data_IF_809676693871
#
_entry.id   IF_809676693871
#
_cell.length_a   1.000
_cell.length_b   1.000
_cell.length_c   1.000
_cell.angle_alpha   90.00
_cell.angle_beta   90.00
_cell.angle_gamma   90.00
#
_symmetry.space_group_name_H-M   'P 1'
#
loop_
_entity.id
_entity.type
_entity.pdbx_description
1 polymer ?
#
# COMPACT_ATOMS: atom_id res chain seq x y z
N UNK A 1 32.02 -5.13 -5.31
CA UNK A 1 31.98 -5.43 -3.71
C UNK A 1 31.29 -3.77 -3.38
N UNK A 2 29.88 -3.75 -2.99
CA UNK A 2 29.16 -2.97 -2.63
C UNK A 2 29.81 -2.80 -1.10
N UNK A 3 30.30 -1.60 -0.87
CA UNK A 3 31.00 -1.08 0.31
C UNK A 3 29.61 -1.02 1.44
N UNK A 4 29.37 -1.93 1.87
CA UNK A 4 28.47 -1.56 3.33
C UNK A 4 29.21 -1.35 4.66
N UNK A 5 28.70 0.25 4.00
CA UNK A 5 29.22 1.59 5.84
C UNK A 5 28.08 0.79 7.06
N UNK A 6 29.00 0.77 8.01
CA UNK A 6 27.97 0.55 9.19
C UNK A 6 27.35 1.94 9.32
N UNK A 7 25.87 1.73 9.72
CA UNK A 7 24.78 2.91 10.19
C UNK A 7 25.86 3.81 11.52
N UNK A 8 26.11 5.34 11.04
CA UNK A 8 26.14 6.00 11.91
C UNK A 8 25.68 6.69 13.16
N UNK A 9 24.29 6.43 12.44
CA UNK A 9 22.88 6.76 13.35
C UNK A 9 21.88 6.53 13.22
N UNK A 10 21.09 5.89 14.04
CA UNK A 10 19.37 5.77 13.77
C UNK A 10 18.76 5.95 12.52
N UNK A 11 18.91 7.40 11.82
CA UNK A 11 18.32 7.87 10.61
C UNK A 11 19.02 7.35 9.42
N UNK A 12 20.52 7.25 9.81
CA UNK A 12 21.57 6.27 8.46
C UNK A 12 20.92 5.19 8.49
N UNK A 13 20.79 4.38 9.64
CA UNK A 13 20.23 2.84 9.87
C UNK A 13 19.05 2.64 8.68
N UNK A 14 17.87 3.53 8.99
CA UNK A 14 16.58 3.68 8.35
C UNK A 14 16.69 4.25 6.97
N UNK A 15 17.75 5.05 6.72
CA UNK A 15 17.91 5.21 4.97
C UNK A 15 18.72 4.23 4.29
N UNK A 16 19.42 3.34 5.02
CA UNK A 16 20.28 2.43 4.38
C UNK A 16 19.04 1.22 4.17
N UNK A 17 18.52 0.88 5.10
CA UNK A 17 17.21 -0.30 5.29
C UNK A 17 16.29 0.09 3.74
N UNK A 18 15.40 1.18 3.63
CA UNK A 18 15.12 2.04 2.54
C UNK A 18 16.16 1.80 1.15
N UNK A 19 16.57 1.75 1.55
CA UNK A 19 17.84 2.22 -0.30
C UNK A 19 17.94 0.78 -0.30
N UNK A 20 18.25 -0.17 0.37
CA UNK A 20 18.41 -1.63 0.10
C UNK A 20 16.83 -2.55 -0.33
N UNK A 21 16.25 -2.57 0.25
CA UNK A 21 14.58 -2.54 -0.03
C UNK A 21 14.47 -2.45 -1.23
N UNK A 22 14.50 -0.59 -1.59
CA UNK A 22 14.29 -0.65 -3.04
C UNK A 22 15.63 -0.96 -3.90
N UNK A 23 16.50 -0.91 -3.52
CA UNK A 23 17.98 -1.78 -4.45
C UNK A 23 17.18 -3.09 -5.03
N UNK A 24 16.88 -4.25 -4.14
CA UNK A 24 16.42 -5.03 -4.14
C UNK A 24 15.23 -5.21 -4.73
N UNK A 25 14.14 -4.38 -4.29
CA UNK A 25 12.89 -4.30 -5.30
C UNK A 25 13.20 -4.33 -7.07
N UNK A 26 14.33 -3.37 -7.24
CA UNK A 26 14.44 -2.84 -8.32
C UNK A 26 15.54 -4.02 -9.38
N UNK A 27 15.70 -4.98 -8.46
CA UNK A 27 16.86 -6.15 -8.97
C UNK A 27 15.91 -7.05 -9.68
N UNK A 28 15.05 -7.66 -8.75
CA UNK A 28 14.25 -8.18 -8.79
C UNK A 28 13.08 -8.08 -9.58
N UNK A 29 12.59 -6.47 -9.98
CA UNK A 29 11.51 -6.32 -11.05
C UNK A 29 12.05 -5.35 -11.46
N UNK A 30 12.96 -5.30 -12.70
CA UNK A 30 13.68 -4.60 -13.54
C UNK A 30 12.74 -3.27 -14.10
N UNK A 31 13.37 -2.21 -13.96
CA UNK A 31 12.36 -0.75 -14.39
C UNK A 31 12.38 -1.12 -15.51
N UNK A 32 13.13 -1.02 -16.65
CA UNK A 32 12.52 -1.27 -18.19
C UNK A 32 11.84 -2.12 -18.25
N UNK A 33 11.91 -3.80 -18.00
CA UNK A 33 10.57 -4.44 -18.51
C UNK A 33 9.85 -4.16 -17.90
N UNK A 34 9.59 -4.07 -16.33
CA UNK A 34 8.62 -3.48 -16.23
C UNK A 34 7.84 -2.51 -16.90
N UNK A 35 8.46 -1.48 -16.95
CA UNK A 35 7.46 -0.71 -17.83
C UNK A 35 6.82 -0.73 -18.80
N UNK A 36 8.27 -1.70 -19.99
CA UNK A 36 7.01 -1.93 -21.21
C UNK A 36 5.89 -2.93 -20.74
N UNK A 37 6.07 -3.64 -20.01
CA UNK A 37 4.82 -4.99 -19.39
C UNK A 37 3.51 -3.98 -18.52
N UNK A 38 3.79 -3.27 -17.84
CA UNK A 38 3.14 -2.18 -17.74
C UNK A 38 2.31 -1.16 -18.88
N UNK A 39 3.00 -0.66 -19.17
CA UNK A 39 2.69 -0.11 -20.07
C UNK A 39 1.45 -0.87 -21.56
N UNK A 40 2.11 -1.84 -21.60
CA UNK A 40 1.34 -2.94 -22.99
C UNK A 40 -0.13 -3.05 -21.68
N UNK A 41 -0.11 -3.47 -20.50
CA UNK A 41 -1.17 -3.83 -19.37
C UNK A 41 -1.72 -2.71 -19.56
N UNK A 42 -1.56 -1.51 -18.89
CA UNK A 42 -2.82 -0.29 -19.39
C UNK A 42 -3.09 0.05 -20.63
N UNK A 43 -2.33 -0.45 -21.68
CA UNK A 43 -3.15 -0.40 -23.56
C UNK A 43 -4.42 -1.54 -23.64
N UNK A 44 -4.20 -2.05 -22.71
CA UNK A 44 -5.61 -3.22 -22.90
C UNK A 44 -6.30 -3.08 -21.67
N UNK A 45 -6.06 -1.92 -20.77
CA UNK A 45 -6.68 -1.59 -19.52
C UNK A 45 -6.77 -2.89 -18.44
N UNK A 46 -6.14 -3.62 -18.64
CA UNK A 46 -5.52 -4.85 -17.57
C UNK A 46 -4.98 -4.51 -16.89
N UNK A 47 -4.46 -3.45 -16.07
CA UNK A 47 -3.41 -3.42 -15.09
C UNK A 47 -3.45 -3.98 -13.54
N UNK A 48 -2.88 -5.01 -13.34
CA UNK A 48 -2.74 -5.95 -12.42
C UNK A 48 -1.62 -6.16 -11.82
N UNK A 49 -1.52 -6.13 -10.35
CA UNK A 49 -0.36 -6.17 -9.56
C UNK A 49 -0.23 -7.83 -9.63
N UNK A 50 -1.14 -9.12 -9.54
CA UNK A 50 -1.24 -10.25 -9.79
C UNK A 50 -0.39 -10.37 -10.94
N UNK A 51 -1.05 -9.53 -12.25
CA UNK A 51 0.14 -9.86 -13.55
C UNK A 51 1.48 -9.84 -13.29
N UNK A 52 1.84 -8.58 -12.66
CA UNK A 52 3.47 -8.32 -12.05
C UNK A 52 4.21 -9.04 -11.43
N UNK A 53 3.42 -9.71 -10.55
CA UNK A 53 4.00 -10.51 -9.36
C UNK A 53 4.08 -11.81 -10.26
N UNK A 54 3.71 -12.61 -11.05
CA UNK A 54 3.59 -13.66 -11.75
C UNK A 54 4.81 -13.42 -12.70
N UNK A 55 4.73 -12.39 -13.35
CA UNK A 55 5.71 -12.09 -14.72
C UNK A 55 7.08 -11.84 -14.08
N UNK A 56 7.33 -11.29 -12.91
CA UNK A 56 8.45 -11.35 -12.40
C UNK A 56 8.95 -12.38 -11.35
N UNK A 57 7.94 -13.19 -11.13
CA UNK A 57 8.04 -14.37 -10.12
C UNK A 57 8.33 -13.79 -8.57
N UNK A 58 8.13 -12.96 -8.39
CA UNK A 58 8.09 -11.79 -7.01
C UNK A 58 7.15 -12.52 -5.77
N UNK A 59 7.10 -11.80 -4.53
CA UNK A 59 6.06 -11.42 -3.75
C UNK A 59 4.85 -10.67 -3.94
N UNK A 60 3.68 -10.96 -3.38
CA UNK A 60 2.57 -9.81 -3.80
C UNK A 60 3.09 -8.41 -3.22
N UNK A 61 3.60 -8.43 -2.32
CA UNK A 61 3.95 -7.38 -1.78
C UNK A 61 5.09 -6.70 -2.54
N UNK A 62 6.20 -7.36 -2.73
CA UNK A 62 7.50 -6.72 -3.78
C UNK A 62 6.74 -6.23 -4.93
N UNK A 63 5.71 -6.54 -5.75
CA UNK A 63 5.22 -6.95 -6.86
C UNK A 63 4.22 -5.04 -6.71
N UNK A 64 3.51 -5.43 -5.45
CA UNK A 64 2.79 -4.31 -4.67
C UNK A 64 3.75 -2.78 -4.96
N UNK A 65 4.93 -2.72 -4.39
CA UNK A 65 5.82 -1.80 -4.34
C UNK A 65 5.98 -1.44 -5.44
N UNK A 66 6.67 -2.17 -6.29
CA UNK A 66 7.27 -1.31 -7.82
C UNK A 66 6.41 -1.41 -8.39
N UNK A 67 4.64 -1.84 -8.92
CA UNK A 67 3.95 -1.51 -8.95
C UNK A 67 3.27 0.47 -8.68
N UNK A 68 3.58 0.34 -7.48
CA UNK A 68 2.84 2.07 -7.17
C UNK A 68 4.18 3.15 -7.50
N UNK A 69 5.26 2.74 -7.28
CA UNK A 69 6.21 3.51 -8.09
C UNK A 69 6.10 3.49 -9.40
N UNK A 70 6.24 2.62 -10.60
CA UNK A 70 6.51 2.85 -11.51
C UNK A 70 5.23 3.74 -12.19
N UNK A 71 3.96 2.94 -11.73
CA UNK A 71 2.71 3.91 -12.31
C UNK A 71 2.80 4.33 -12.34
N UNK A 72 2.98 5.96 -10.73
CA UNK A 72 3.09 6.97 -10.83
C UNK A 72 4.20 7.44 -11.34
N UNK A 73 5.61 7.15 -11.47
CA UNK A 73 6.52 7.59 -11.94
C UNK A 73 6.45 7.44 -13.58
N UNK A 74 6.16 6.79 -14.32
CA UNK A 74 6.34 6.38 -15.76
C UNK A 74 4.53 6.12 -16.68
N UNK A 75 3.51 5.74 -15.99
CA UNK A 75 2.79 5.50 -16.63
C UNK A 75 1.71 7.01 -16.36
N UNK A 76 2.20 7.93 -15.21
CA UNK A 76 1.16 9.12 -14.74
C UNK A 76 0.02 8.59 -14.10
N UNK A 77 0.28 7.14 -13.48
CA UNK A 77 -1.14 6.43 -13.08
C UNK A 77 -1.32 7.09 -11.42
N UNK A 78 -1.51 7.68 -10.35
CA UNK A 78 -1.43 8.17 -8.92
C UNK A 78 -2.07 7.06 -8.11
N UNK A 79 -0.92 6.30 -7.45
CA UNK A 79 -1.09 4.96 -6.68
C UNK A 79 -1.03 5.06 -5.32
N UNK A 80 -1.52 4.77 -4.42
CA UNK A 80 -1.51 4.44 -3.00
C UNK A 80 -0.95 2.75 -2.85
N UNK A 81 -0.30 2.96 -1.63
CA UNK A 81 -0.21 1.14 -1.15
C UNK A 81 -0.18 1.63 0.25
N UNK A 82 -0.80 0.65 0.49
CA UNK A 82 -1.42 -0.20 2.61
C UNK A 82 -0.88 -1.56 2.45
N UNK A 83 -0.30 -1.66 4.08
CA UNK A 83 -0.61 -2.94 4.29
C UNK A 83 -1.02 -3.27 5.88
N UNK A 84 -2.07 -3.40 5.89
CA UNK A 84 -2.30 -3.59 7.41
C UNK A 84 -2.97 -4.58 8.01
N UNK A 85 -2.75 -4.79 9.14
CA UNK A 85 -2.49 -6.34 10.07
C UNK A 85 -4.30 -6.54 10.33
N UNK A 86 -4.50 -7.69 10.33
CA UNK A 86 -6.01 -7.93 10.69
C UNK A 86 -6.78 -7.36 11.59
N UNK A 87 -6.04 -7.13 12.98
CA UNK A 87 -6.84 -6.07 13.60
C UNK A 87 -7.23 -4.63 12.96
N UNK A 88 -6.39 -4.09 11.87
CA UNK A 88 -6.73 -2.99 11.31
C UNK A 88 -5.37 -2.09 11.73
N UNK A 89 -4.69 -2.78 11.99
CA UNK A 89 -3.37 -1.77 12.63
C UNK A 89 -2.70 -1.41 11.00
N UNK A 90 -2.59 -0.08 10.84
CA UNK A 90 -1.89 0.27 9.59
C UNK A 90 -0.21 -0.42 9.96
N UNK A 91 0.57 -0.98 9.18
CA UNK A 91 2.07 -1.67 9.05
C UNK A 91 2.81 -0.50 8.20
N UNK A 92 2.26 -0.54 7.30
CA UNK A 92 3.26 0.56 6.19
C UNK A 92 1.90 0.42 5.73
N UNK A 93 2.50 2.12 4.51
CA UNK A 93 1.64 3.21 3.79
C UNK A 93 2.55 4.21 2.77
N UNK A 94 2.55 4.21 1.54
CA UNK A 94 2.93 5.17 0.45
C UNK A 94 1.69 5.72 0.06
N UNK A 95 1.55 6.95 -0.12
CA UNK A 95 0.75 8.09 -0.90
C UNK A 95 1.25 8.65 -1.75
N UNK A 96 0.96 8.67 -3.12
CA UNK A 96 1.27 9.51 -4.20
C UNK A 96 -0.13 10.13 -5.13
N UNK A 97 -1.44 9.79 -4.54
CA UNK A 97 -2.65 10.32 -4.79
C UNK A 97 -2.96 10.97 -3.46
N UNK A 98 -2.65 11.88 -3.17
CA UNK A 98 -3.32 12.70 -2.14
C UNK A 98 -4.41 11.96 -1.58
N UNK A 99 -4.78 10.34 -1.50
CA UNK A 99 -5.54 10.06 -0.05
C UNK A 99 -5.33 10.43 1.33
N UNK A 100 -6.14 10.60 2.01
CA UNK A 100 -5.59 11.18 3.15
C UNK A 100 -5.88 9.73 3.95
N UNK A 101 -5.07 9.19 4.97
CA UNK A 101 -4.86 8.32 6.10
C UNK A 101 -4.90 8.91 7.32
N UNK A 102 -5.60 7.89 8.48
CA UNK A 102 -4.87 8.53 9.81
C UNK A 102 -3.76 8.81 10.14
N UNK A 103 -3.85 9.52 11.00
CA UNK A 103 -2.55 10.27 11.54
C UNK A 103 -2.36 10.20 13.10
N UNK A 104 -1.24 9.82 13.20
CA UNK A 104 -0.97 10.56 14.73
C UNK A 104 -0.68 12.39 14.99
N UNK A 105 -0.53 12.49 15.78
CA UNK A 105 -0.24 13.96 16.57
C UNK A 105 1.59 14.60 15.72
N UNK A 106 2.11 13.70 15.15
CA UNK A 106 3.32 13.75 14.51
C UNK A 106 3.19 13.71 13.25
N UNK A 107 2.04 13.29 12.76
CA UNK A 107 1.77 12.91 11.33
C UNK A 107 2.36 11.61 10.85
N UNK A 108 2.57 10.76 11.60
CA UNK A 108 2.85 9.29 11.68
C UNK A 108 1.57 8.70 11.38
N UNK A 109 1.78 7.75 10.07
CA UNK A 109 0.37 6.55 9.52
C UNK A 109 0.50 5.44 10.10
N UNK A 110 1.66 4.78 10.49
CA UNK A 110 2.11 3.63 10.97
C UNK A 110 1.69 3.38 12.34
N UNK A 111 0.83 2.14 12.62
CA UNK A 111 0.37 2.14 13.92
C UNK A 111 -1.19 2.34 14.14
N UNK A 112 -1.48 3.53 13.25
CA UNK A 112 -2.53 4.34 13.07
C UNK A 112 -3.74 3.32 12.55
N UNK A 113 -5.26 2.98 13.37
CA UNK A 113 -6.33 1.90 12.97
C UNK A 113 -6.76 2.69 11.61
N UNK A 114 -6.75 1.79 10.56
CA UNK A 114 -7.47 2.28 8.93
C UNK A 114 -9.53 2.07 9.45
N UNK A 115 -9.93 2.60 8.39
CA UNK A 115 -11.24 2.19 8.79
C UNK A 115 -11.77 0.94 8.35
N UNK A 116 -12.68 0.82 9.16
CA UNK A 116 -13.36 -1.15 9.04
C UNK A 116 -14.19 -1.05 7.43
N UNK A 117 -14.63 0.08 6.80
CA UNK A 117 -15.04 0.15 5.49
C UNK A 117 -14.03 0.18 4.09
N UNK A 118 -12.70 0.07 4.76
CA UNK A 118 -11.51 0.20 3.66
C UNK A 118 -11.51 -1.28 2.93
N UNK A 119 -11.12 -1.30 1.62
CA UNK A 119 -10.81 -2.14 1.20
C UNK A 119 -9.75 -3.27 1.87
N UNK A 120 -8.89 -2.83 2.73
CA UNK A 120 -7.87 -3.21 3.21
C UNK A 120 -8.21 -3.97 4.44
N UNK A 121 -9.55 -3.51 4.77
CA UNK A 121 -10.14 -4.26 6.02
C UNK A 121 -11.27 -5.31 5.49
N UNK A 122 -11.77 -4.92 4.87
CA UNK A 122 -12.91 -5.76 4.18
C UNK A 122 -12.28 -6.89 3.34
N UNK A 123 -11.67 -7.24 2.68
CA UNK A 123 -10.44 -7.98 2.45
C UNK A 123 -10.74 -9.25 3.23
N UNK A 124 -11.03 -9.23 4.42
CA UNK A 124 -10.62 -10.31 5.86
C UNK A 124 -11.95 -10.40 6.07
N UNK A 125 -13.48 -9.99 5.62
CA UNK A 125 -14.72 -10.19 5.25
C UNK A 125 -15.28 -10.83 4.49
N UNK A 126 -14.52 -11.18 3.64
CA UNK A 126 -15.26 -12.53 2.47
C UNK A 126 -14.45 -13.58 2.51
N UNK A 127 -15.53 -14.41 2.05
CA UNK A 127 -15.63 -16.06 1.84
C UNK A 127 -13.62 -16.53 0.70
N UNK A 128 -14.32 -15.95 0.14
CA UNK A 128 -12.74 -15.89 -0.96
C UNK A 128 -11.18 -15.16 -0.37
N UNK A 129 -10.73 -15.88 -0.17
CA UNK A 129 -9.48 -15.40 0.45
C UNK A 129 -8.08 -15.22 -0.09
N UNK A 130 -8.38 -16.21 -1.39
CA UNK A 130 -7.15 -16.13 -2.47
C UNK A 130 -7.41 -15.16 -3.52
N UNK A 131 -8.51 -14.97 -3.94
CA UNK A 131 -8.81 -14.11 -5.13
C UNK A 131 -8.27 -12.52 -4.64
N UNK A 132 -8.33 -11.32 -5.32
CA UNK A 132 -8.01 -10.18 -5.35
C UNK A 132 -9.37 -9.58 -5.18
N UNK A 133 -9.63 -9.15 -3.70
CA UNK A 133 -10.76 -8.10 -3.64
C UNK A 133 -10.94 -7.16 -4.02
N UNK A 134 -11.25 -6.47 -4.80
CA UNK A 134 -11.85 -5.09 -5.35
C UNK A 134 -13.16 -4.53 -4.69
N UNK A 135 -12.63 -3.05 -4.67
CA UNK A 135 -13.50 -2.17 -3.66
C UNK A 135 -13.58 -0.63 -4.33
N UNK A 136 -14.76 -0.57 -4.87
CA UNK A 136 -14.80 1.51 -4.12
C UNK A 136 -15.01 1.84 -3.02
N UNK A 137 -14.68 2.55 -2.76
CA UNK A 137 -14.57 3.55 -1.12
C UNK A 137 -14.81 4.98 -1.53
N UNK A 138 -16.04 5.45 -1.06
CA UNK A 138 -16.37 6.63 -1.18
C UNK A 138 -16.13 7.67 0.14
N UNK A 139 -15.16 8.41 0.07
CA UNK A 139 -14.17 8.80 0.73
C UNK A 139 -14.61 10.63 1.00
N UNK A 140 -14.77 11.37 1.66
CA UNK A 140 -15.05 12.99 1.82
C UNK A 140 -13.92 13.75 0.71
N UNK A 141 -12.38 12.99 0.62
CA UNK A 141 -11.52 13.67 -0.26
C UNK A 141 -11.44 12.72 -1.83
N UNK A 142 -12.53 11.92 -2.08
CA UNK A 142 -12.86 11.27 -3.08
C UNK A 142 -13.22 9.88 -3.26
N UNK A 143 -13.44 9.52 -4.54
CA UNK A 143 -14.14 8.16 -4.30
C UNK A 143 -12.70 7.41 -5.19
N UNK A 144 -12.12 6.40 -4.22
CA UNK A 144 -11.11 5.29 -4.75
C UNK A 144 -11.49 4.06 -5.10
N UNK A 145 -10.86 3.68 -6.09
CA UNK A 145 -10.50 2.12 -6.12
C UNK A 145 -9.60 1.85 -5.51
N UNK A 146 -9.63 0.37 -5.43
CA UNK A 146 -8.60 -0.43 -4.49
C UNK A 146 -8.81 -2.22 -5.03
N UNK A 147 -7.33 -2.44 -4.82
CA UNK A 147 -7.30 -4.12 -4.57
C UNK A 147 -6.63 -4.48 -3.72
N UNK A 148 -7.12 -5.27 -2.85
CA UNK A 148 -6.60 -5.97 -1.75
C UNK A 148 -6.63 -7.50 -1.73
N UNK A 149 -4.94 -7.59 -1.09
CA UNK A 149 -4.96 -9.31 -1.10
C UNK A 149 -4.16 -9.81 0.67
N UNK A 150 -4.55 -11.23 0.67
CA UNK A 150 -4.52 -11.26 1.91
C UNK A 150 -2.90 -11.95 1.69
N UNK A 151 -1.92 -12.00 2.65
CA UNK A 151 -1.07 -12.37 3.03
C UNK A 151 -0.58 -12.73 4.36
N UNK A 152 -0.50 -14.54 4.60
CA UNK A 152 0.02 -14.94 6.02
C UNK A 152 1.64 -14.88 6.57
N UNK A 153 1.45 -14.32 7.40
CA UNK A 153 2.92 -14.56 7.83
C UNK A 153 3.06 -15.04 9.25
N UNK A 154 4.20 -15.55 9.86
CA UNK A 154 4.37 -15.56 10.93
C UNK A 154 4.20 -14.78 12.45
N UNK A 155 3.59 -13.32 11.99
CA UNK A 155 3.26 -12.19 12.75
C UNK A 155 1.74 -12.32 12.67
N UNK A 156 1.04 -13.16 11.68
CA UNK A 156 -0.32 -13.02 11.71
C UNK A 156 -0.78 -12.65 10.35
N UNK A 157 -2.22 -12.15 9.84
CA UNK A 157 -2.49 -12.46 8.20
C UNK A 157 -2.41 -10.52 8.37
N UNK A 158 -2.20 -10.19 6.63
CA UNK A 158 -1.95 -9.08 6.82
C UNK A 158 -2.38 -8.98 5.06
N UNK A 159 -3.40 -7.52 4.86
CA UNK A 159 -3.54 -7.08 3.62
C UNK A 159 -2.95 -6.25 2.98
N UNK A 160 -2.41 -6.45 1.69
CA UNK A 160 -1.49 -5.71 0.89
C UNK A 160 -2.49 -5.06 0.02
N UNK A 161 -2.51 -3.75 -0.33
CA UNK A 161 -3.73 -3.15 -1.04
C UNK A 161 -2.94 -2.28 -1.53
N UNK A 162 -3.68 -2.00 -2.91
CA UNK A 162 -3.05 -1.03 -4.32
C UNK A 162 -4.19 -0.37 -4.53
N UNK A 163 -4.21 1.06 -4.49
CA UNK A 163 -5.63 1.84 -5.09
C UNK A 163 -4.83 2.76 -5.86
N UNK A 164 -6.42 3.67 -6.37
CA UNK A 164 -6.59 4.80 -7.00
C UNK A 164 -7.83 5.48 -6.94
N UNK A 165 -6.85 7.18 -7.46
CA UNK A 165 -8.29 7.73 -7.81
C UNK A 165 -9.31 7.71 -8.73
N UNK A 166 -10.74 7.55 -8.50
CA UNK A 166 -11.81 7.02 -9.30
C UNK A 166 -11.04 7.46 -11.24
N UNK A 167 -10.81 8.78 -11.10
CA UNK A 167 -10.40 8.83 -12.28
C UNK A 167 -9.33 8.31 -13.14
N UNK A 168 -8.59 7.63 -12.69
CA UNK A 168 -7.91 6.69 -12.73
C UNK A 168 -8.01 4.95 -13.14
N UNK A 169 -9.20 4.82 -12.25
CA UNK A 169 -9.66 3.19 -12.55
C UNK A 169 -9.74 2.67 -13.77
N UNK A 170 -10.29 3.26 -14.37
CA UNK A 170 -10.35 2.62 -16.05
C UNK A 170 -8.73 1.82 -16.94
N UNK A 171 -8.26 2.06 -16.57
CA UNK A 171 -6.83 1.41 -16.21
C UNK A 171 -6.50 -0.46 -15.58
N UNK A 172 -7.34 -0.19 -15.04
CA UNK A 172 -7.30 -1.39 -13.68
C UNK A 172 -8.32 -2.87 -14.19
N UNK A 173 -7.64 -4.06 -13.68
CA UNK A 173 -8.42 -4.71 -13.87
C UNK A 173 -9.49 -5.08 -12.57
N UNK A 174 -10.55 -5.61 -12.72
CA UNK A 174 -11.48 -5.22 -11.56
C UNK A 174 -12.08 -4.59 -11.29
N UNK A 175 -12.15 -3.59 -12.02
CA UNK A 175 -12.56 -2.27 -12.22
C UNK A 175 -14.59 -2.29 -12.17
N UNK A 176 -14.97 -3.37 -12.47
CA UNK A 176 -16.40 -3.86 -12.75
C UNK A 176 -16.60 -4.21 -11.53
N UNK A 177 -16.22 -3.97 -9.88
CA UNK A 177 -16.56 -4.89 -9.27
C UNK A 177 -17.89 -4.10 -8.66
N UNK A 178 -18.77 -4.76 -8.05
CA UNK A 178 -20.11 -4.47 -7.32
C UNK A 178 -19.66 -3.79 -6.14
N UNK A 179 -18.56 -4.63 -5.42
CA UNK A 179 -18.67 -3.83 -4.06
C UNK A 179 -18.31 -2.16 -3.83
N UNK A 180 -18.74 -1.71 -3.00
CA UNK A 180 -18.79 -0.43 -2.78
C UNK A 180 -18.65 0.38 -1.57
N UNK A 181 -18.20 0.82 -0.56
CA UNK A 181 -18.70 0.99 0.86
C UNK A 181 -18.10 2.75 0.88
N UNK A 182 -18.50 3.34 1.64
CA UNK A 182 -18.56 5.25 2.28
C UNK A 182 -18.12 5.36 3.90
N UNK A 183 -17.14 5.77 3.84
CA UNK A 183 -16.02 6.02 4.72
C UNK A 183 -15.54 7.45 5.09
N UNK A 184 -15.97 8.07 6.24
CA UNK A 184 -15.93 9.02 6.60
C UNK A 184 -14.43 9.67 7.44
N UNK A 185 -13.51 8.57 6.92
CA UNK A 185 -12.34 8.56 7.53
C UNK A 185 -11.46 9.51 6.58
N UNK A 186 -10.86 10.04 7.26
CA UNK A 186 -10.04 10.26 9.02
C UNK A 186 -11.57 11.40 9.50
N UNK A 187 -11.46 10.59 10.65
CA UNK A 187 -12.82 11.01 11.79
C UNK A 187 -12.98 10.42 12.80
N UNK A 188 -12.30 11.54 13.87
CA UNK A 188 -12.03 11.09 15.44
C UNK A 188 -13.22 10.24 15.92
N UNK A 189 -14.63 10.89 15.49
CA UNK A 189 -15.99 10.25 16.00
C UNK A 189 -16.14 9.06 15.68
N UNK A 190 -15.47 8.39 14.31
CA UNK A 190 -16.22 6.81 14.25
C UNK A 190 -15.14 6.21 14.50
N UNK A 191 -13.99 6.42 14.53
CA UNK A 191 -12.84 5.08 14.83
C UNK A 191 -12.62 5.01 16.56
N UNK A 192 -13.07 3.66 16.86
CA UNK A 192 -12.05 3.48 17.98
C UNK A 192 -10.48 3.52 17.86
N UNK A 193 -10.05 4.77 18.71
CA UNK A 193 -8.65 4.42 19.34
C UNK A 193 -8.09 2.43 19.54
N UNK A 194 -6.73 2.68 19.21
CA UNK A 194 -6.36 0.83 19.77
C UNK A 194 -6.48 1.38 21.19
N UNK A 195 -6.20 0.28 22.26
CA UNK A 195 -6.42 0.01 23.36
C UNK A 195 -5.25 0.92 23.85
N UNK A 196 -5.09 1.99 25.03
CA UNK A 196 -4.20 2.33 25.22
C UNK A 196 -2.44 1.60 25.31
N UNK A 197 -2.54 0.91 25.87
CA UNK A 197 -1.53 -0.35 26.27
C UNK A 197 -0.86 -0.78 24.37
N UNK A 198 -1.27 -0.94 23.15
CA UNK A 198 -1.19 -1.03 22.28
C UNK A 198 -0.87 0.60 21.39
N UNK A 199 -1.31 1.21 21.92
CA UNK A 199 -1.52 2.76 21.67
C UNK A 199 0.24 2.98 22.17
N UNK A 200 0.82 2.62 23.59
CA UNK A 200 1.76 2.94 23.89
C UNK A 200 3.10 2.34 23.80
N UNK A 201 2.71 0.96 22.83
CA UNK A 201 3.62 0.35 22.70
C UNK A 201 4.10 0.59 21.34
N UNK A 202 3.05 0.86 20.05
CA UNK A 202 3.29 1.88 19.05
C UNK A 202 4.11 2.32 18.88
N UNK A 203 3.72 3.81 19.80
CA UNK A 203 4.42 4.85 19.94
C UNK A 203 6.16 4.60 20.24
N UNK A 204 6.47 3.36 21.16
CA UNK A 204 7.67 3.50 21.31
C UNK A 204 8.29 2.58 20.14
N UNK A 205 7.99 2.26 19.05
CA UNK A 205 7.81 1.24 17.64
C UNK A 205 7.73 2.37 16.69
N UNK A 206 7.00 3.64 16.55
CA UNK A 206 7.39 4.56 15.13
C UNK A 206 8.14 4.64 14.95
N UNK A 207 8.95 4.42 14.19
CA UNK A 207 9.68 4.98 13.40
C UNK A 207 9.73 5.95 12.57
N UNK A 208 9.65 7.18 12.46
CA UNK A 208 8.91 8.09 11.73
C UNK A 208 8.94 7.72 9.78
N UNK A 209 7.99 7.84 9.52
CA UNK A 209 7.63 7.09 7.89
C UNK A 209 8.42 7.78 6.59
N UNK A 210 9.35 7.21 6.14
CA UNK A 210 9.86 7.79 5.31
C UNK A 210 9.44 8.42 3.99
N UNK A 211 8.50 9.59 3.79
CA UNK A 211 8.08 10.06 3.00
C UNK A 211 9.12 10.00 1.72
N UNK A 212 8.94 9.53 1.10
CA UNK A 212 10.15 9.57 -0.21
C UNK A 212 9.51 10.71 -0.86
N UNK A 213 9.85 12.05 -0.75
CA UNK A 213 9.94 12.87 -1.19
C UNK A 213 10.63 13.09 -2.57
N UNK A 214 9.48 13.00 -3.77
CA UNK A 214 10.40 13.14 -4.95
C UNK A 214 10.48 14.20 -5.36
N UNK A 215 11.84 15.02 -5.05
CA UNK A 215 12.74 16.26 -5.82
C UNK A 215 13.02 15.72 -7.18
#
# INVERSE_FOLDING_TARGET
VLGVTEPKDYADFLRQRVETNYLAGALMVPEQSAIEFLTAARDKRELSVEDLRDAFAVTYETAAHRFTNLATQHLGIPVHFLKVHESGTLSKAYENDNVAFPTDALGSVEGQIVCRYWSARRVFDVDDRFSPYHQYTDKPSGTYWCTSRIQSTSRGEFSVSVGTPFAHVMWFRGRDTPNRSTSTCPDEGCCRRPPTDLASRWAQQSLPSARLNSS
#
